data_IF_414484857651
#
_entry.id   IF_414484857651
#
_cell.length_a   1.000
_cell.length_b   1.000
_cell.length_c   1.000
_cell.angle_alpha   90.00
_cell.angle_beta   90.00
_cell.angle_gamma   90.00
#
_symmetry.space_group_name_H-M   'P 1'
#
loop_
_entity.id
_entity.type
_entity.pdbx_description
1 polymer ?
#
# COMPACT_ATOMS: atom_id res chain seq x y z
N UNK A 1 14.82 25.21 8.66
CA UNK A 1 13.56 25.35 9.81
C UNK A 1 12.24 26.31 8.84
N UNK A 2 11.73 25.39 8.61
CA UNK A 2 9.85 25.93 8.08
C UNK A 2 9.98 26.49 9.02
N UNK A 3 9.10 28.11 9.21
CA UNK A 3 8.13 28.72 10.08
C UNK A 3 7.25 28.20 10.19
N UNK A 4 6.99 27.64 11.67
CA UNK A 4 5.50 26.90 11.94
C UNK A 4 4.43 28.06 12.41
N UNK A 5 3.36 28.67 11.22
CA UNK A 5 2.86 29.39 12.23
C UNK A 5 1.79 29.26 13.07
N UNK A 6 1.81 30.34 13.89
CA UNK A 6 1.01 30.10 15.28
C UNK A 6 -0.61 29.94 14.73
N UNK A 7 -1.35 29.67 13.83
CA UNK A 7 -2.12 29.28 14.17
C UNK A 7 -2.80 28.43 12.77
N UNK A 8 -3.10 27.18 13.19
CA UNK A 8 -3.41 26.67 12.24
C UNK A 8 -4.22 27.15 10.94
N UNK A 9 -5.04 27.80 11.17
CA UNK A 9 -5.76 28.26 9.82
C UNK A 9 -5.11 29.39 8.72
N UNK A 10 -3.87 30.02 9.64
CA UNK A 10 -2.88 30.35 8.43
C UNK A 10 -2.14 29.42 7.64
N UNK A 11 -1.73 28.15 8.27
CA UNK A 11 -0.61 27.35 7.93
C UNK A 11 -1.98 26.57 6.52
N UNK A 12 -2.80 26.28 6.58
CA UNK A 12 -4.13 25.83 5.45
C UNK A 12 -4.22 26.66 4.74
N UNK A 13 -4.01 28.38 4.46
CA UNK A 13 -3.91 29.26 3.40
C UNK A 13 -2.68 28.90 2.81
N UNK A 14 -1.74 28.95 3.59
CA UNK A 14 -0.13 28.73 2.53
C UNK A 14 0.18 27.59 1.85
N UNK A 15 -0.74 26.31 2.86
CA UNK A 15 -0.70 25.06 2.23
C UNK A 15 -1.71 24.84 1.03
N UNK A 16 -2.78 25.54 0.64
CA UNK A 16 -3.79 25.79 -0.23
C UNK A 16 -2.91 26.43 -1.59
N UNK A 17 -1.88 27.84 -0.82
CA UNK A 17 -1.18 28.72 -2.09
C UNK A 17 0.10 28.05 -2.82
N UNK A 18 0.52 26.31 -2.53
CA UNK A 18 2.10 25.88 -2.45
C UNK A 18 1.18 24.73 -3.82
N UNK A 19 2.14 25.49 -5.00
CA UNK A 19 1.40 25.01 -6.54
C UNK A 19 1.93 23.53 -6.83
N UNK A 20 3.26 23.94 -5.87
CA UNK A 20 3.85 21.98 -6.43
C UNK A 20 3.39 20.31 -5.27
N UNK A 21 2.89 21.05 -4.60
CA UNK A 21 1.42 20.69 -3.88
C UNK A 21 0.34 20.04 -4.29
N UNK A 22 -0.43 21.13 -5.24
CA UNK A 22 -0.97 20.27 -5.74
C UNK A 22 -0.98 19.84 -7.27
N UNK A 23 -0.22 20.31 -7.71
CA UNK A 23 0.70 19.26 -8.88
C UNK A 23 0.72 17.96 -8.55
N UNK A 24 0.89 17.85 -7.32
CA UNK A 24 1.80 16.75 -6.42
C UNK A 24 0.26 15.66 -6.47
N UNK A 25 -1.03 16.22 -6.14
CA UNK A 25 -2.22 15.42 -5.44
C UNK A 25 -2.88 15.40 -7.30
N UNK A 26 -2.45 15.91 -8.12
CA UNK A 26 -3.01 15.78 -9.62
C UNK A 26 -2.65 14.73 -9.69
N UNK A 27 -1.04 14.44 -9.70
CA UNK A 27 -0.62 13.63 -10.46
C UNK A 27 -0.66 12.25 -9.72
N UNK A 28 -1.03 12.36 -8.31
CA UNK A 28 -1.42 11.21 -7.54
C UNK A 28 -2.43 10.58 -7.86
N UNK A 29 -4.26 11.60 -7.86
CA UNK A 29 -5.14 11.50 -8.04
C UNK A 29 -5.00 10.51 -9.87
N UNK A 30 -4.60 11.38 -10.68
CA UNK A 30 -4.48 10.33 -12.03
C UNK A 30 -3.82 8.72 -12.18
N UNK A 31 -2.65 8.90 -11.21
CA UNK A 31 -2.19 6.97 -11.11
C UNK A 31 -2.88 6.21 -10.76
N UNK A 32 -3.95 6.93 -9.70
CA UNK A 32 -4.32 5.99 -8.70
C UNK A 32 -5.84 5.91 -9.40
N UNK A 33 -6.55 6.57 -10.36
CA UNK A 33 -7.60 6.43 -11.34
C UNK A 33 -6.70 5.43 -12.69
N UNK A 34 -5.78 5.70 -13.04
CA UNK A 34 -5.30 4.88 -14.18
C UNK A 34 -5.16 3.49 -13.38
N UNK A 35 -4.55 2.81 -12.25
CA UNK A 35 -4.48 1.91 -11.87
C UNK A 35 -6.04 1.57 -11.57
N UNK A 36 -6.65 1.88 -11.05
CA UNK A 36 -8.26 1.42 -10.96
C UNK A 36 -8.69 1.24 -12.71
N UNK A 37 -8.64 1.97 -13.04
CA UNK A 37 -9.40 1.34 -14.76
C UNK A 37 -8.58 0.06 -14.93
N UNK A 38 -7.10 -0.02 -14.59
CA UNK A 38 -6.54 -1.28 -15.27
C UNK A 38 -6.52 -2.32 -14.40
N UNK A 39 -6.84 -2.71 -13.11
CA UNK A 39 -7.57 -3.61 -12.19
C UNK A 39 -8.78 -3.53 -13.11
N UNK A 40 -9.78 -2.82 -12.88
CA UNK A 40 -11.17 -3.58 -13.37
C UNK A 40 -11.34 -4.10 -14.73
N UNK A 41 -10.50 -3.38 -15.79
CA UNK A 41 -10.08 -4.15 -17.10
C UNK A 41 -9.65 -5.33 -17.08
N UNK A 42 -8.43 -5.49 -16.01
CA UNK A 42 -7.80 -7.00 -15.97
C UNK A 42 -8.80 -8.32 -15.15
N UNK A 43 -9.70 -7.60 -14.21
CA UNK A 43 -10.71 -8.36 -13.71
C UNK A 43 -11.58 -8.94 -14.96
N UNK A 44 -12.14 -8.07 -15.69
CA UNK A 44 -13.22 -8.15 -16.60
C UNK A 44 -12.76 -9.25 -17.48
N UNK A 45 -10.91 -8.71 -18.40
CA UNK A 45 -10.97 -9.41 -19.53
C UNK A 45 -10.55 -10.86 -18.65
N UNK A 46 -9.84 -11.57 -17.28
CA UNK A 46 -9.76 -12.70 -16.98
C UNK A 46 -10.76 -13.36 -16.72
N UNK A 47 -11.74 -12.73 -16.49
CA UNK A 47 -13.28 -13.73 -16.33
C UNK A 47 -13.95 -13.39 -17.75
N UNK A 48 -13.55 -12.95 -18.58
CA UNK A 48 -13.77 -13.32 -20.06
C UNK A 48 -13.11 -14.71 -20.87
N UNK A 49 -11.96 -14.13 -21.15
CA UNK A 49 -11.13 -15.49 -21.51
C UNK A 49 -11.02 -16.27 -20.65
N UNK A 50 -11.47 -16.47 -19.68
CA UNK A 50 -11.13 -17.78 -18.84
C UNK A 50 -9.83 -18.22 -18.81
N UNK A 51 -9.21 -17.42 -18.78
CA UNK A 51 -7.63 -17.86 -19.26
C UNK A 51 -7.10 -18.12 -17.52
N UNK A 52 -7.38 -19.51 -17.50
CA UNK A 52 -6.45 -20.49 -16.25
C UNK A 52 -5.37 -19.96 -16.48
N UNK A 53 -4.57 -18.75 -15.59
CA UNK A 53 -3.35 -18.97 -15.56
C UNK A 53 -3.18 -19.79 -14.62
N UNK A 54 -1.99 -20.84 -14.89
CA UNK A 54 -1.87 -22.07 -14.31
C UNK A 54 -0.79 -21.76 -12.78
N UNK A 55 -1.19 -20.45 -12.14
CA UNK A 55 -0.67 -20.83 -10.75
C UNK A 55 -1.58 -21.47 -9.99
N UNK A 56 -0.61 -21.78 -8.79
CA UNK A 56 -0.44 -23.22 -8.00
C UNK A 56 -1.87 -21.97 -6.75
N UNK A 57 -2.92 -22.65 -5.82
CA UNK A 57 -4.01 -22.30 -5.87
C UNK A 57 -3.58 -21.22 -4.59
N UNK A 58 -2.52 -21.48 -3.77
CA UNK A 58 -2.06 -20.17 -2.90
C UNK A 58 -1.55 -19.05 -3.23
N UNK A 59 -0.96 -19.48 -4.16
CA UNK A 59 -0.88 -18.32 -5.62
C UNK A 59 -1.48 -17.13 -5.29
N UNK A 60 -2.52 -17.91 -5.80
CA UNK A 60 -3.74 -17.18 -6.62
C UNK A 60 -4.64 -16.54 -5.15
N UNK A 61 -4.51 -17.03 -4.09
CA UNK A 61 -5.37 -16.52 -2.75
C UNK A 61 -4.40 -15.32 -2.59
N UNK A 62 -3.33 -15.32 -2.37
CA UNK A 62 -1.93 -14.01 -2.02
C UNK A 62 -2.46 -12.95 -2.90
N UNK A 63 -2.52 -13.52 -4.74
CA UNK A 63 -2.40 -12.26 -5.57
C UNK A 63 -3.99 -11.63 -5.30
N UNK A 64 -5.15 -12.05 -4.63
CA UNK A 64 -6.12 -11.77 -4.83
C UNK A 64 -6.03 -11.09 -2.96
N UNK A 65 -5.47 -11.30 -2.13
CA UNK A 65 -5.35 -10.33 -1.31
C UNK A 65 -4.43 -9.11 -1.93
N UNK A 66 -3.42 -9.19 -2.51
CA UNK A 66 -3.13 -7.99 -3.39
C UNK A 66 -3.94 -7.09 -3.89
N UNK A 67 -4.74 -8.04 -4.67
CA UNK A 67 -5.09 -7.22 -6.25
C UNK A 67 -6.52 -6.30 -5.06
N UNK A 68 -6.79 -6.75 -3.93
CA UNK A 68 -7.77 -6.05 -2.81
C UNK A 68 -6.99 -4.66 -2.13
N UNK A 69 -6.36 -5.38 -1.73
CA UNK A 69 -4.97 -4.12 -1.12
C UNK A 69 -4.66 -3.07 -2.63
N UNK A 70 -4.31 -3.19 -3.64
CA UNK A 70 -4.47 -2.16 -4.92
C UNK A 70 -5.81 -1.77 -4.98
N UNK A 71 -7.13 -2.29 -5.13
CA UNK A 71 -8.36 -1.13 -5.09
C UNK A 71 -8.56 -0.93 -4.18
N UNK A 72 -8.25 -1.11 -2.72
CA UNK A 72 -8.50 -0.23 -1.42
C UNK A 72 -8.13 0.76 -1.25
N UNK A 73 -6.65 0.77 -1.65
CA UNK A 73 -5.11 1.57 -1.57
C UNK A 73 -5.83 2.68 -2.77
N UNK A 74 -5.98 2.63 -3.82
CA UNK A 74 -6.33 3.37 -4.99
C UNK A 74 -7.65 4.32 -4.78
N UNK A 75 -8.70 3.69 -4.63
CA UNK A 75 -9.77 4.64 -3.95
C UNK A 75 -9.54 5.45 -2.45
N UNK A 76 -8.95 5.05 -2.20
CA UNK A 76 -8.60 5.86 -0.78
C UNK A 76 -7.59 6.86 -1.24
N UNK A 77 -6.99 6.70 -1.91
CA UNK A 77 -5.49 7.72 -2.53
C UNK A 77 -6.15 8.81 -3.88
N UNK A 78 -7.48 8.05 -4.32
CA UNK A 78 -8.22 8.87 -5.41
C UNK A 78 -9.27 9.89 -4.70
N UNK A 79 -9.58 9.62 -3.18
CA UNK A 79 -10.49 10.10 -2.89
C UNK A 79 -10.13 11.34 -1.73
N UNK A 80 -8.93 10.72 -1.43
CA UNK A 80 -8.45 11.82 -0.34
C UNK A 80 -7.65 13.10 -1.55
N UNK A 81 -7.17 12.73 -2.55
CA UNK A 81 -6.14 13.86 -3.57
C UNK A 81 -7.41 14.55 -4.09
N UNK A 82 -8.56 13.64 -4.46
CA UNK A 82 -9.39 14.44 -5.32
C UNK A 82 -10.07 15.67 -4.16
N UNK A 83 -10.36 15.21 -3.00
CA UNK A 83 -11.14 15.95 -2.20
C UNK A 83 -10.06 17.15 -2.44
N UNK A 84 -9.16 17.08 -1.50
CA UNK A 84 -7.83 17.98 -2.01
C UNK A 84 -7.65 19.62 -3.38
N UNK A 85 -8.12 18.44 -4.44
CA UNK A 85 -8.04 19.21 -5.78
C UNK A 85 -9.39 20.39 -5.53
N UNK A 86 -10.41 19.47 -4.60
CA UNK A 86 -11.64 20.58 -5.19
C UNK A 86 -11.75 21.71 -4.40
N UNK A 87 -10.94 21.36 -2.88
CA UNK A 87 -10.84 22.38 -2.02
C UNK A 87 -9.72 23.75 -2.64
N UNK A 88 -8.95 23.02 -3.32
CA UNK A 88 -7.91 24.14 -4.48
C UNK A 88 -8.44 24.85 -5.15
N UNK A 89 -9.42 24.40 -5.70
CA UNK A 89 -10.77 24.57 -7.29
C UNK A 89 -11.23 25.75 -6.61
N UNK A 90 -11.70 25.83 -5.18
CA UNK A 90 -13.11 26.70 -4.69
C UNK A 90 -12.70 27.62 -4.05
N UNK A 91 -11.94 28.48 -3.40
CA UNK A 91 -11.68 28.63 -2.30
C UNK A 91 -12.45 29.94 -2.03
N UNK A 92 -13.22 29.63 -1.01
CA UNK A 92 -14.00 30.25 -0.13
C UNK A 92 -13.42 31.95 0.90
N UNK A 93 -13.01 32.72 0.49
CA UNK A 93 -11.92 33.68 0.45
C UNK A 93 -12.23 34.23 2.06
N UNK A 94 -13.72 34.53 2.48
CA UNK A 94 -14.27 34.82 3.46
C UNK A 94 -13.63 33.67 5.44
N UNK A 95 -13.26 32.62 4.73
CA UNK A 95 -12.89 31.56 6.23
C UNK A 95 -11.96 30.65 6.14
N UNK A 96 -10.92 31.22 6.25
CA UNK A 96 -9.47 30.37 5.61
C UNK A 96 -9.92 29.14 6.71
N UNK A 97 -10.20 29.39 8.37
CA UNK A 97 -10.45 27.69 8.74
C UNK A 97 -11.15 26.94 8.15
N UNK A 98 -12.17 26.67 7.36
CA UNK A 98 -12.64 25.97 7.08
C UNK A 98 -12.02 24.65 6.05
N UNK A 99 -11.07 25.49 6.00
CA UNK A 99 -9.81 24.45 5.00
C UNK A 99 -9.31 23.58 6.30
N UNK A 100 -9.55 23.50 7.32
CA UNK A 100 -9.11 22.51 8.71
C UNK A 100 -9.96 21.10 8.90
N UNK A 101 -9.05 20.42 9.07
CA UNK A 101 -9.45 18.75 9.18
C UNK A 101 -9.12 19.03 10.37
N UNK A 102 -10.14 17.84 10.99
CA UNK A 102 -10.49 17.17 12.63
C UNK A 102 -9.45 15.94 11.98
N UNK A 103 -8.43 15.54 12.84
CA UNK A 103 -7.44 14.32 12.78
C UNK A 103 -7.90 12.89 12.81
N UNK A 104 -9.36 12.70 13.67
CA UNK A 104 -10.21 11.73 13.15
C UNK A 104 -10.52 11.43 11.91
N UNK A 105 -11.06 12.28 11.25
CA UNK A 105 -11.27 12.16 9.66
C UNK A 105 -10.14 12.42 8.63
N UNK A 106 -9.26 12.23 8.77
CA UNK A 106 -8.01 12.64 8.43
C UNK A 106 -7.60 10.73 8.58
N UNK A 107 -7.33 10.30 9.92
CA UNK A 107 -7.02 8.99 10.15
C UNK A 107 -8.22 7.89 9.44
N UNK A 108 -9.20 8.40 9.37
CA UNK A 108 -10.03 7.48 8.67
C UNK A 108 -9.50 7.03 7.32
N UNK A 109 -9.06 8.56 6.51
CA UNK A 109 -8.66 7.85 5.23
C UNK A 109 -7.45 7.11 4.88
N UNK A 110 -6.46 7.78 5.87
CA UNK A 110 -5.31 7.64 6.01
C UNK A 110 -4.75 6.13 6.54
N UNK A 111 -5.34 5.37 8.14
CA UNK A 111 -4.76 4.40 8.38
C UNK A 111 -5.25 3.20 7.38
N UNK A 112 -6.35 3.02 6.63
CA UNK A 112 -6.29 2.07 5.74
C UNK A 112 -5.55 2.36 4.58
N UNK A 113 -5.08 3.10 4.01
CA UNK A 113 -3.98 3.51 2.74
C UNK A 113 -2.49 3.04 3.52
N UNK A 114 -2.29 3.40 4.81
CA UNK A 114 -0.76 2.77 5.46
C UNK A 114 -0.91 1.20 5.71
N UNK A 115 -2.18 0.73 5.67
CA UNK A 115 -2.21 -0.62 6.56
C UNK A 115 -2.26 -1.30 4.62
N UNK A 116 -2.46 -1.15 3.54
CA UNK A 116 -2.45 -1.68 2.65
C UNK A 116 -1.06 -1.16 1.72
N UNK A 117 -0.58 -0.21 2.49
CA UNK A 117 1.63 0.47 1.77
C UNK A 117 1.96 -0.94 2.08
N UNK A 118 2.02 -1.11 4.01
CA UNK A 118 2.84 -2.00 4.23
C UNK A 118 2.48 -3.23 4.23
N UNK A 119 0.69 -3.66 3.49
CA UNK A 119 0.55 -5.02 2.99
C UNK A 119 1.05 -5.32 1.99
N UNK A 120 1.28 -4.63 0.75
CA UNK A 120 2.28 -4.69 -0.08
C UNK A 120 3.65 -5.15 -0.21
N UNK A 121 4.36 -5.13 1.39
CA UNK A 121 5.65 -5.81 1.72
C UNK A 121 5.50 -6.99 2.06
N UNK A 122 4.17 -7.23 2.53
CA UNK A 122 4.11 -8.22 3.12
C UNK A 122 3.71 -9.74 2.12
N UNK A 123 3.14 -8.80 1.12
CA UNK A 123 2.10 -9.96 -0.22
C UNK A 123 3.48 -10.12 -0.81
N UNK A 124 4.66 -8.95 -1.01
CA UNK A 124 5.51 -9.51 -1.99
C UNK A 124 6.44 -10.36 -0.85
N UNK A 125 6.69 -10.75 0.61
CA UNK A 125 7.19 -11.77 1.30
C UNK A 125 6.60 -12.96 1.34
N UNK A 126 5.00 -12.95 1.37
CA UNK A 126 4.59 -14.16 1.53
C UNK A 126 4.60 -15.16 -0.06
N UNK A 127 4.71 -13.39 -1.35
CA UNK A 127 4.97 -14.53 -2.76
C UNK A 127 6.11 -15.30 -2.49
N UNK A 128 7.50 -14.51 -1.99
CA UNK A 128 8.48 -14.84 -1.61
C UNK A 128 8.70 -15.78 -1.12
N UNK A 129 8.12 -16.44 0.64
CA UNK A 129 7.78 -17.71 0.98
C UNK A 129 7.18 -18.76 0.12
N UNK A 130 6.20 -18.20 -0.68
CA UNK A 130 5.59 -19.65 -1.33
C UNK A 130 6.41 -20.42 -2.25
N UNK A 131 7.17 -18.93 -3.25
CA UNK A 131 7.86 -19.88 -4.43
C UNK A 131 9.21 -20.71 -3.57
N UNK A 132 9.72 -20.00 -2.50
CA UNK A 132 10.81 -20.41 -1.86
C UNK A 132 10.32 -22.42 -1.76
N UNK A 133 8.99 -22.43 -1.16
CA UNK A 133 8.40 -23.86 -0.39
C UNK A 133 8.34 -24.32 -1.82
N UNK A 134 8.12 -23.35 -2.68
CA UNK A 134 7.82 -24.44 -4.08
C UNK A 134 8.91 -25.25 -4.76
N UNK A 135 9.84 -24.20 -4.87
CA UNK A 135 11.46 -24.28 -5.12
C UNK A 135 12.08 -25.61 -4.45
N UNK A 136 11.69 -25.71 -3.16
CA UNK A 136 12.55 -26.42 -1.90
C UNK A 136 11.85 -27.75 -1.73
N UNK A 137 10.49 -27.78 -2.39
CA UNK A 137 9.92 -29.27 -2.04
C UNK A 137 8.73 -29.66 -3.38
N UNK A 138 9.70 -29.43 -4.86
CA UNK A 138 8.64 -29.53 -6.01
C UNK A 138 8.15 -30.90 -6.07
N UNK A 139 8.16 -32.02 -5.78
CA UNK A 139 8.16 -33.32 -6.14
C UNK A 139 6.45 -33.09 -4.78
N UNK A 140 6.76 -32.82 -3.45
CA UNK A 140 5.30 -32.29 -2.70
C UNK A 140 4.25 -31.24 -2.97
N UNK A 141 4.93 -30.39 -3.43
CA UNK A 141 4.13 -29.18 -3.49
C UNK A 141 3.05 -28.93 -3.89
N UNK A 142 2.97 -30.03 -5.52
CA UNK A 142 1.61 -30.39 -6.21
C UNK A 142 0.05 -30.54 -4.96
N UNK A 143 0.99 -31.55 -3.95
CA UNK A 143 -0.28 -32.22 -3.02
C UNK A 143 -0.57 -30.87 -1.98
N UNK A 144 0.40 -30.03 -1.87
CA UNK A 144 -0.54 -29.12 -0.40
C UNK A 144 -1.61 -28.18 -1.35
N UNK A 145 -2.07 -28.74 -0.07
CA UNK A 145 -4.07 -28.01 -0.35
C UNK A 145 -3.62 -25.74 0.06
N UNK A 146 -4.82 -25.44 -0.24
CA UNK A 146 -4.72 -24.10 -0.18
C UNK A 146 -4.77 -23.30 1.02
N UNK A 147 -4.02 -24.42 2.26
CA UNK A 147 -3.82 -23.99 3.38
C UNK A 147 -2.67 -23.06 3.38
N UNK A 148 -1.58 -23.22 2.79
CA UNK A 148 -0.47 -22.80 3.22
C UNK A 148 -0.85 -20.71 2.70
N UNK A 149 -1.39 -21.00 1.50
CA UNK A 149 -2.24 -19.78 1.11
C UNK A 149 -3.00 -19.04 2.31
N UNK A 150 -3.56 -19.20 2.81
CA UNK A 150 -4.53 -18.45 3.56
C UNK A 150 -3.85 -18.36 5.50
N UNK A 151 -2.50 -19.03 5.24
CA UNK A 151 -1.95 -18.61 6.37
C UNK A 151 -0.67 -17.80 6.07
N UNK A 152 -0.20 -17.85 4.32
CA UNK A 152 0.46 -16.20 4.38
C UNK A 152 -0.31 -15.18 4.09
N UNK A 153 -1.62 -15.26 4.29
CA UNK A 153 -2.65 -14.30 3.77
C UNK A 153 -2.97 -13.22 5.06
N UNK A 154 -2.76 -14.33 6.41
CA UNK A 154 -2.98 -13.67 7.72
C UNK A 154 -2.24 -12.61 7.97
N UNK A 155 -0.98 -12.26 8.02
CA UNK A 155 0.58 -11.56 7.88
C UNK A 155 0.08 -10.43 7.53
N UNK A 156 -0.35 -10.14 6.20
CA UNK A 156 -0.84 -9.02 5.20
C UNK A 156 -1.55 -8.34 5.26
N UNK A 157 -2.72 -8.47 6.55
CA UNK A 157 -3.57 -7.64 7.19
C UNK A 157 -3.56 -7.41 8.60
N UNK A 158 -2.92 -8.42 8.95
CA UNK A 158 -3.21 -8.25 10.46
C UNK A 158 -2.18 -7.22 11.24
N UNK A 159 -0.55 -7.61 10.77
CA UNK A 159 0.52 -7.41 10.91
C UNK A 159 0.59 -5.85 10.51
N UNK A 160 0.22 -5.20 9.88
CA UNK A 160 -0.45 -3.65 9.66
C UNK A 160 -1.01 -2.97 10.32
N UNK A 161 -2.14 -3.32 10.45
CA UNK A 161 -3.07 -3.06 11.25
C UNK A 161 -2.89 -2.68 12.88
N UNK A 162 -1.73 -4.35 13.32
CA UNK A 162 -1.68 -4.20 14.96
C UNK A 162 -0.52 -2.85 14.46
N UNK A 163 0.44 -2.92 13.95
CA UNK A 163 1.10 -1.63 13.75
C UNK A 163 0.60 -0.34 13.36
N UNK A 164 -0.04 -0.31 12.56
CA UNK A 164 -0.81 0.96 12.44
C UNK A 164 -1.39 1.79 14.13
N UNK A 165 -2.39 0.47 14.52
CA UNK A 165 -2.62 0.88 15.92
C UNK A 165 -1.70 1.76 17.10
N UNK A 166 -0.51 0.82 16.74
CA UNK A 166 0.52 1.42 17.75
C UNK A 166 1.08 2.54 17.02
N UNK A 167 1.54 3.20 15.96
CA UNK A 167 1.96 4.62 15.58
C UNK A 167 0.62 5.60 15.92
N UNK A 168 -0.77 5.05 16.07
CA UNK A 168 -1.71 6.37 16.32
C UNK A 168 -2.44 6.42 17.44
N UNK A 169 -1.62 5.32 18.38
CA UNK A 169 -2.68 5.42 19.85
C UNK A 169 -2.47 6.72 20.92
N UNK A 170 -1.11 7.25 20.17
CA UNK A 170 -1.00 8.99 21.28
C UNK A 170 -1.21 10.14 20.39
N UNK A 171 -2.57 9.50 19.06
CA UNK A 171 -2.98 10.65 18.59
C UNK A 171 -3.83 11.46 18.97
N UNK A 172 -4.05 12.95 19.36
CA UNK A 172 -5.48 13.02 19.78
C UNK A 172 -6.20 13.69 18.51
N UNK A 173 -7.25 13.14 18.82
CA UNK A 173 -8.35 12.60 17.61
C UNK A 173 -9.28 13.99 17.14
N UNK A 174 -8.59 14.76 18.36
CA UNK A 174 -10.20 15.50 18.15
C UNK A 174 -9.59 17.01 18.19
N UNK A 175 -8.34 17.40 17.81
CA UNK A 175 -7.09 18.46 17.00
C UNK A 175 -8.00 18.48 15.92
N UNK A 176 -7.76 20.22 15.59
CA UNK A 176 -8.08 20.55 14.37
C UNK A 176 -6.16 20.40 13.36
N UNK A 177 -6.51 20.23 12.32
CA UNK A 177 -4.81 19.86 11.59
C UNK A 177 -5.56 21.09 10.73
N UNK A 178 -4.36 21.66 10.01
CA UNK A 178 -4.34 22.50 8.88
C UNK A 178 -4.75 21.84 7.56
N UNK A 179 -3.88 20.31 7.51
CA UNK A 179 -4.12 19.69 6.78
C UNK A 179 -3.92 18.19 7.17
N UNK A 180 -4.47 17.49 6.28
CA UNK A 180 -4.16 15.89 6.50
C UNK A 180 -2.89 15.41 6.31
N UNK A 181 -1.97 16.00 7.28
CA UNK A 181 -0.29 15.73 7.04
C UNK A 181 -0.49 13.93 7.82
N UNK A 182 0.79 13.15 6.79
CA UNK A 182 1.16 11.65 7.08
C UNK A 182 1.35 11.72 8.44
N UNK A 183 1.77 12.89 9.17
CA UNK A 183 1.75 12.92 11.12
C UNK A 183 1.98 13.93 11.42
N UNK A 184 2.16 13.64 12.96
CA UNK A 184 2.36 14.48 14.09
C UNK A 184 3.80 14.31 14.14
N UNK A 185 3.85 15.15 15.08
CA UNK A 185 5.61 15.12 16.27
C UNK A 185 5.67 13.87 16.83
N UNK A 186 4.07 12.99 17.20
CA UNK A 186 4.62 11.64 18.08
C UNK A 186 4.06 10.52 16.96
N UNK A 187 3.88 10.49 15.66
CA UNK A 187 3.48 9.36 15.12
C UNK A 187 4.43 9.20 13.56
N UNK A 188 5.25 11.04 13.52
CA UNK A 188 5.97 10.82 12.75
C UNK A 188 7.34 9.93 12.61
N UNK A 189 8.09 9.71 13.76
CA UNK A 189 9.08 8.85 14.19
C UNK A 189 8.79 7.36 14.08
N UNK A 190 7.47 7.24 14.37
CA UNK A 190 7.21 5.94 14.63
C UNK A 190 6.60 5.23 12.80
N UNK A 191 6.30 6.37 12.16
CA UNK A 191 6.36 5.65 10.72
C UNK A 191 7.41 5.66 9.99
N UNK A 192 8.86 6.83 10.13
CA UNK A 192 9.61 6.23 9.72
C UNK A 192 10.46 5.35 10.05
N UNK A 193 10.44 4.91 11.56
CA UNK A 193 11.19 3.41 11.54
C UNK A 193 10.50 2.29 10.33
N UNK A 194 8.58 2.01 10.96
CA UNK A 194 8.04 1.30 10.12
C UNK A 194 8.79 1.40 8.69
N UNK A 195 8.33 2.71 8.15
CA UNK A 195 9.08 2.50 6.40
C UNK A 195 10.57 2.05 6.58
N UNK A 196 11.59 2.07 7.21
CA UNK A 196 13.04 1.47 7.41
C UNK A 196 12.95 -0.04 7.56
N UNK A 197 11.78 0.06 8.35
CA UNK A 197 11.76 -1.97 8.73
C UNK A 197 11.22 -2.45 7.28
N UNK A 198 9.74 -1.56 6.44
CA UNK A 198 9.16 -2.41 5.50
C UNK A 198 9.95 -2.79 4.30
N UNK A 199 10.83 -1.27 3.98
CA UNK A 199 12.11 -1.35 3.34
C UNK A 199 13.20 -2.41 3.38
N UNK A 200 13.86 -2.80 4.37
CA UNK A 200 14.34 -4.11 4.74
C UNK A 200 14.08 -5.04 4.21
N UNK A 201 12.40 -5.45 4.89
CA UNK A 201 11.78 -6.88 4.04
C UNK A 201 11.91 -6.96 2.81
N UNK A 202 11.43 -5.79 2.02
CA UNK A 202 11.54 -6.05 0.82
C UNK A 202 12.76 -6.12 -0.16
N UNK A 203 13.89 -5.47 0.06
CA UNK A 203 15.51 -5.76 0.06
C UNK A 203 15.80 -6.97 -0.14
N UNK A 204 15.40 -7.88 1.06
CA UNK A 204 15.54 -9.37 1.47
C UNK A 204 14.71 -10.07 0.61
N UNK A 205 13.59 -9.72 0.40
CA UNK A 205 12.33 -10.49 -0.95
C UNK A 205 13.49 -10.29 -1.70
N UNK A 206 13.40 -9.48 -2.48
CA UNK A 206 14.08 -9.28 -3.71
C UNK A 206 15.54 -10.14 -4.00
N UNK A 207 16.19 -10.26 -2.55
CA UNK A 207 17.51 -11.17 -2.80
C UNK A 207 17.35 -12.48 -2.81
N UNK A 208 16.33 -12.96 -2.28
CA UNK A 208 15.80 -14.24 -1.99
C UNK A 208 15.35 -14.69 -3.71
N UNK A 209 14.16 -13.86 -3.75
CA UNK A 209 13.79 -14.15 -5.34
C UNK A 209 15.37 -14.24 -6.37
N UNK A 210 15.85 -13.73 -6.33
CA UNK A 210 17.11 -13.12 -7.45
C UNK A 210 18.30 -14.69 -6.94
N UNK A 211 18.15 -15.39 -5.90
CA UNK A 211 18.84 -16.59 -5.41
C UNK A 211 17.91 -17.78 -6.64
N UNK A 212 16.68 -17.83 -6.28
CA UNK A 212 15.33 -18.79 -6.37
C UNK A 212 15.80 -18.63 -7.96
N UNK A 213 15.81 -17.30 -8.44
CA UNK A 213 15.72 -17.38 -10.07
C UNK A 213 16.98 -18.21 -10.31
N UNK A 214 18.16 -18.15 -10.01
CA UNK A 214 19.20 -18.91 -10.10
C UNK A 214 19.03 -20.03 -10.30
N UNK A 215 18.54 -20.70 -9.11
CA UNK A 215 18.05 -22.07 -8.35
C UNK A 215 17.55 -22.98 -9.81
N UNK A 216 16.18 -21.84 -9.93
CA UNK A 216 15.55 -22.57 -10.72
C UNK A 216 15.94 -23.14 -12.23
N UNK A 217 16.93 -21.97 -12.36
CA UNK A 217 17.36 -22.39 -14.24
C UNK A 217 18.22 -23.19 -13.97
N UNK A 218 19.00 -22.94 -12.75
CA UNK A 218 20.06 -24.24 -13.11
C UNK A 218 19.53 -25.71 -12.88
N UNK A 219 18.37 -25.69 -11.96
CA UNK A 219 17.22 -27.09 -12.07
C UNK A 219 16.76 -27.62 -13.26
N UNK A 220 16.74 -26.74 -14.05
CA UNK A 220 15.79 -26.59 -15.90
C UNK A 220 16.48 -26.77 -16.84
N UNK A 221 18.37 -26.19 -16.45
CA UNK A 221 19.08 -27.07 -17.22
C UNK A 221 19.90 -28.39 -17.31
N UNK A 222 20.14 -28.67 -16.10
CA UNK A 222 20.18 -30.37 -15.52
C UNK A 222 19.34 -31.38 -15.80
N UNK A 223 17.59 -30.96 -15.88
CA UNK A 223 16.53 -31.75 -16.57
C UNK A 223 16.68 -31.91 -17.85
N UNK A 224 17.48 -30.79 -18.58
CA UNK A 224 17.86 -31.27 -20.21
C UNK A 224 18.88 -32.29 -20.45
N UNK A 225 19.78 -32.38 -19.53
CA UNK A 225 21.30 -32.79 -19.64
C UNK A 225 20.82 -34.46 -19.64
N UNK A 226 19.55 -34.54 -18.69
CA UNK A 226 19.53 -36.01 -18.26
C UNK A 226 18.28 -36.80 -19.42
N UNK A 227 18.17 -35.88 -20.51
CA UNK A 227 17.49 -36.32 -21.88
C UNK A 227 18.27 -36.79 -22.70
#
# INVERSE_FOLDING_TARGET
MAYVPENNCTASLLYVQFIPLYIVHWVQSLLSLTTLIFCIVNIVWSYKQKQVINFHINVKIILFGALFCYILHSILMFTMHFYYIILFHFPTFNNYCIYTITAWKCLLLRIPTYITVAGFTFVHLAICIERSIATAYINKYQQYSYKIGLFLLFPIFIIPIIWNFWIFSQEDLFNLKAYCMSSSIFSSPRLVIMSYILMGFDVIAVIIEIILYKINIRQKSNKISDY
#
